data_IF_924682520548
#
_entry.id   IF_924682520548
#
_cell.length_a   1.000
_cell.length_b   1.000
_cell.length_c   1.000
_cell.angle_alpha   90.00
_cell.angle_beta   90.00
_cell.angle_gamma   90.00
#
_symmetry.space_group_name_H-M   'P 1'
#
loop_
_entity.id
_entity.type
_entity.pdbx_description
1 polymer ?
#
# COMPACT_ATOMS: atom_id res chain seq x y z
N UNK A 1 -17.60 0.62 22.53
CA UNK A 1 -18.28 1.32 21.86
C UNK A 1 -17.36 1.52 20.68
N UNK A 2 -17.65 2.15 19.26
CA UNK A 2 -17.29 2.36 18.10
C UNK A 2 -17.24 3.97 17.91
N UNK A 3 -16.69 4.58 17.94
CA UNK A 3 -17.26 6.25 17.69
C UNK A 3 -16.66 6.34 16.54
N UNK A 4 -17.73 6.56 15.71
CA UNK A 4 -17.22 7.48 14.33
C UNK A 4 -16.85 8.66 14.54
N UNK A 5 -16.17 9.54 14.10
CA UNK A 5 -15.37 10.98 13.98
C UNK A 5 -15.88 10.80 12.45
N UNK A 6 -16.78 11.77 12.35
CA UNK A 6 -16.58 12.14 10.83
C UNK A 6 -15.99 13.47 10.50
N UNK A 7 -14.39 14.00 10.20
CA UNK A 7 -13.80 15.02 9.53
C UNK A 7 -14.67 15.35 8.11
N UNK A 8 -14.73 16.52 7.32
CA UNK A 8 -15.46 16.42 6.06
C UNK A 8 -15.07 16.09 4.79
N UNK A 9 -13.82 14.72 4.83
CA UNK A 9 -13.19 14.52 4.34
C UNK A 9 -12.71 12.97 5.02
N UNK A 10 -13.08 12.33 5.78
CA UNK A 10 -12.77 10.66 6.33
C UNK A 10 -13.58 10.06 7.23
N UNK A 11 -13.51 9.11 6.79
CA UNK A 11 -14.45 8.01 7.92
C UNK A 11 -13.41 7.34 8.68
N UNK A 12 -13.40 7.88 9.89
CA UNK A 12 -12.36 7.09 10.94
C UNK A 12 -13.78 6.14 11.83
N UNK A 13 -12.79 4.88 12.37
CA UNK A 13 -13.50 4.05 12.76
C UNK A 13 -12.30 4.12 14.15
N UNK A 14 -13.02 3.86 15.33
CA UNK A 14 -11.84 3.39 16.62
C UNK A 14 -12.42 2.50 17.12
N UNK A 15 -11.75 1.54 17.30
CA UNK A 15 -11.77 0.08 18.12
C UNK A 15 -10.81 -0.22 18.69
N UNK A 16 -11.00 -0.26 19.93
CA UNK A 16 -9.76 -0.11 20.86
C UNK A 16 -8.85 0.91 20.85
N UNK A 17 -7.47 0.20 20.39
CA UNK A 17 -6.44 1.03 19.89
C UNK A 17 -6.33 1.15 18.58
N UNK A 18 -7.03 0.89 17.88
CA UNK A 18 -6.95 0.78 16.57
C UNK A 18 -7.77 2.24 15.75
N UNK A 19 -7.54 3.03 14.98
CA UNK A 19 -7.66 3.42 13.96
C UNK A 19 -7.94 3.39 12.74
N UNK A 20 -8.70 3.77 11.97
CA UNK A 20 -9.24 3.18 10.40
C UNK A 20 -10.14 4.87 9.80
N UNK A 21 -8.86 5.19 8.88
CA UNK A 21 -9.21 6.27 8.04
C UNK A 21 -9.80 5.48 6.62
N UNK A 22 -10.64 6.19 6.20
CA UNK A 22 -11.00 6.34 4.81
C UNK A 22 -11.07 7.51 3.77
N UNK A 23 -9.86 7.81 3.26
CA UNK A 23 -9.79 8.82 3.17
C UNK A 23 -8.20 8.92 1.50
N UNK A 24 -7.93 9.84 1.73
CA UNK A 24 -6.45 10.43 0.20
C UNK A 24 -5.65 9.61 1.42
N UNK A 25 -4.53 9.16 1.08
CA UNK A 25 -3.27 8.80 1.97
C UNK A 25 -2.22 10.30 2.17
N UNK A 26 -1.92 11.06 1.20
CA UNK A 26 -1.72 12.43 1.31
C UNK A 26 -1.81 13.21 2.02
N UNK A 27 -3.59 13.57 1.65
CA UNK A 27 -4.24 14.31 2.92
C UNK A 27 -4.45 13.80 4.13
N UNK A 28 -4.44 12.78 4.50
CA UNK A 28 -4.32 12.32 5.75
C UNK A 28 -2.57 12.61 6.27
N UNK A 29 -2.05 12.08 5.31
CA UNK A 29 -0.43 12.27 6.09
C UNK A 29 -0.04 13.34 6.35
N UNK A 30 -0.31 14.40 5.68
CA UNK A 30 -0.62 16.39 5.96
C UNK A 30 -0.86 16.24 7.37
N UNK A 31 -2.01 15.98 8.05
CA UNK A 31 -2.20 15.84 9.46
C UNK A 31 -1.12 15.59 10.32
N UNK A 32 -0.61 14.34 10.42
CA UNK A 32 0.35 13.78 11.42
C UNK A 32 1.97 14.86 11.29
N UNK A 33 1.88 14.78 12.72
CA UNK A 33 3.35 15.50 12.99
C UNK A 33 4.59 14.66 12.28
N UNK A 34 5.79 15.63 12.77
CA UNK A 34 6.96 14.48 11.81
C UNK A 34 7.35 13.70 13.07
N UNK A 35 7.47 12.40 12.27
CA UNK A 35 8.09 11.15 13.22
C UNK A 35 7.22 10.77 14.41
N UNK A 36 5.90 11.03 14.02
CA UNK A 36 4.84 10.40 14.85
C UNK A 36 4.76 8.97 15.02
N UNK A 37 4.71 8.15 14.27
CA UNK A 37 4.97 6.47 13.86
C UNK A 37 6.07 6.43 13.88
N UNK A 38 6.68 5.40 14.90
CA UNK A 38 7.31 4.38 15.12
C UNK A 38 8.00 3.85 13.72
N UNK A 39 6.58 2.88 13.08
CA UNK A 39 6.95 2.50 11.83
C UNK A 39 5.71 2.31 11.13
N UNK A 40 6.12 2.79 9.76
CA UNK A 40 5.08 2.51 8.55
C UNK A 40 5.60 1.42 7.72
N UNK A 41 4.11 0.45 7.88
CA UNK A 41 4.16 -1.08 7.06
C UNK A 41 3.29 -0.36 5.84
N UNK A 42 3.83 -0.48 4.34
CA UNK A 42 2.98 0.01 2.91
C UNK A 42 3.18 -0.80 2.37
N UNK A 43 2.27 -0.79 1.70
CA UNK A 43 2.12 -1.32 -0.20
C UNK A 43 1.67 -0.94 -1.28
N UNK A 44 2.10 0.11 -1.62
CA UNK A 44 1.79 1.08 -2.66
C UNK A 44 1.37 0.29 -4.50
N UNK A 45 0.67 1.11 -4.82
CA UNK A 45 0.65 0.38 -6.04
C UNK A 45 2.30 0.83 -6.53
N UNK A 46 2.41 -0.59 -7.84
CA UNK A 46 3.86 -0.90 -8.60
C UNK A 46 3.70 0.03 -9.77
N UNK A 47 2.82 0.47 -10.70
CA UNK A 47 2.81 1.12 -11.69
C UNK A 47 2.74 -0.47 -12.87
N UNK A 48 1.88 -1.56 -12.37
CA UNK A 48 2.16 -2.52 -13.36
C UNK A 48 0.89 -2.50 -14.07
N UNK A 49 -0.18 -1.97 -14.15
CA UNK A 49 -1.24 -1.62 -14.80
C UNK A 49 -1.72 -2.82 -14.95
N UNK A 50 -2.28 -2.82 -16.18
CA UNK A 50 -3.06 -4.44 -16.70
C UNK A 50 -2.18 -5.63 -17.03
N UNK A 51 -0.86 -5.80 -16.74
CA UNK A 51 -0.14 -6.57 -16.38
C UNK A 51 -0.33 -7.53 -15.10
N UNK A 52 -0.91 -6.99 -14.19
CA UNK A 52 -1.50 -7.63 -12.96
C UNK A 52 -2.49 -8.31 -13.15
N UNK A 53 -3.46 -7.95 -14.13
CA UNK A 53 -4.76 -8.43 -14.21
C UNK A 53 -4.94 -9.55 -15.49
N UNK A 54 -3.97 -9.53 -16.27
CA UNK A 54 -3.80 -10.57 -17.33
C UNK A 54 -3.31 -12.43 -16.71
N UNK A 55 -2.61 -12.17 -15.24
CA UNK A 55 -2.37 -13.30 -14.73
C UNK A 55 -3.91 -14.42 -14.33
N UNK A 56 -4.21 -14.75 -15.18
CA UNK A 56 -5.68 -15.43 -15.45
C UNK A 56 -5.93 -16.58 -14.76
N UNK A 57 -6.73 -16.82 -13.54
CA UNK A 57 -6.83 -18.45 -13.76
C UNK A 57 -8.57 -18.16 -14.27
N UNK A 58 -8.84 -18.99 -15.55
CA UNK A 58 -10.09 -18.93 -16.46
C UNK A 58 -11.55 -19.59 -15.52
N UNK A 59 -11.39 -18.90 -14.13
CA UNK A 59 -12.83 -19.20 -13.09
C UNK A 59 -13.26 -17.91 -12.58
N UNK A 60 -13.41 -17.00 -13.21
CA UNK A 60 -13.92 -15.61 -13.04
C UNK A 60 -15.88 -15.55 -12.48
N UNK A 61 -15.50 -16.23 -11.13
CA UNK A 61 -16.78 -16.67 -10.28
C UNK A 61 -16.80 -15.33 -9.43
N UNK A 62 -15.70 -14.12 -9.39
CA UNK A 62 -15.58 -13.54 -8.48
C UNK A 62 -16.02 -12.17 -9.68
N UNK A 63 -17.27 -11.37 -9.53
CA UNK A 63 -17.57 -10.10 -9.66
C UNK A 63 -16.76 -8.97 -9.30
N UNK A 64 -16.46 -9.60 -7.67
CA UNK A 64 -15.59 -8.51 -7.26
C UNK A 64 -13.80 -8.22 -7.92
N UNK A 65 -13.16 -9.42 -8.30
CA UNK A 65 -11.88 -9.05 -9.30
C UNK A 65 -12.31 -8.28 -10.74
N UNK A 66 -13.41 -8.63 -11.46
CA UNK A 66 -14.18 -7.75 -12.32
C UNK A 66 -13.96 -6.15 -11.96
N UNK A 67 -14.57 -5.90 -10.98
CA UNK A 67 -14.67 -4.74 -10.62
C UNK A 67 -13.40 -3.94 -10.08
N UNK A 68 -12.33 -4.96 -9.56
CA UNK A 68 -10.64 -3.91 -9.43
C UNK A 68 -10.46 -4.05 -10.54
N UNK A 69 -9.91 -4.77 -11.43
CA UNK A 69 -9.86 -5.19 -12.98
C UNK A 69 -9.90 -3.56 -13.80
N UNK A 70 -11.45 -2.96 -13.35
CA UNK A 70 -11.67 -1.72 -14.33
C UNK A 70 -11.48 -0.34 -13.44
N UNK A 71 -10.76 -0.54 -12.31
CA UNK A 71 -9.81 0.68 -12.04
C UNK A 71 -8.40 0.15 -12.21
N UNK A 72 -8.11 1.67 -12.59
CA UNK A 72 -6.48 1.85 -12.91
C UNK A 72 -6.02 1.98 -11.54
N UNK A 73 -5.93 1.56 -10.32
CA UNK A 73 -5.24 2.19 -9.60
C UNK A 73 -3.80 1.79 -9.41
N UNK A 74 -3.33 0.69 -10.16
CA UNK A 74 -2.30 0.24 -10.31
C UNK A 74 -1.59 0.59 -11.82
N UNK A 75 -2.03 1.67 -12.24
CA UNK A 75 -1.23 2.33 -13.37
C UNK A 75 0.21 3.05 -13.45
N UNK A 76 0.51 3.93 -12.13
CA UNK A 76 1.58 4.42 -11.87
C UNK A 76 1.69 4.75 -10.16
N UNK A 77 3.45 4.29 -10.37
CA UNK A 77 3.40 4.27 -8.85
C UNK A 77 3.56 5.79 -8.07
N UNK A 78 3.22 5.69 -6.90
CA UNK A 78 3.29 7.12 -5.74
C UNK A 78 4.32 8.00 -6.28
N UNK A 79 3.84 9.12 -6.16
CA UNK A 79 4.58 10.17 -6.98
C UNK A 79 5.72 10.54 -5.74
N UNK A 80 6.68 11.63 -5.91
CA UNK A 80 7.46 12.02 -4.52
C UNK A 80 6.84 12.86 -3.34
N UNK A 81 5.80 13.10 -3.39
CA UNK A 81 4.69 13.93 -2.52
C UNK A 81 4.66 12.76 -1.16
N UNK A 82 3.89 12.13 -1.98
CA UNK A 82 4.09 10.65 -1.11
C UNK A 82 5.25 9.81 -0.37
N UNK A 83 6.29 9.72 -1.36
CA UNK A 83 7.40 9.49 -0.24
C UNK A 83 8.11 10.52 0.73
N UNK A 84 8.18 11.91 0.56
CA UNK A 84 8.46 12.93 1.47
C UNK A 84 7.26 13.02 2.66
N UNK A 85 5.91 12.90 2.04
CA UNK A 85 5.26 12.25 3.39
C UNK A 85 5.40 10.94 3.93
N UNK A 86 5.76 9.93 3.53
CA UNK A 86 6.12 8.78 3.99
C UNK A 86 7.34 9.07 5.14
N UNK A 87 8.11 9.21 4.64
CA UNK A 87 9.35 9.55 5.49
C UNK A 87 9.38 10.19 6.86
N UNK A 88 8.75 11.50 6.50
CA UNK A 88 8.32 12.75 7.01
C UNK A 88 7.94 12.11 8.79
N UNK A 89 6.65 11.31 8.65
CA UNK A 89 5.61 11.16 9.50
C UNK A 89 6.36 9.79 10.03
N UNK A 90 6.99 9.12 9.89
CA UNK A 90 7.49 7.44 10.49
C UNK A 90 9.17 7.70 10.45
N UNK A 91 9.51 7.46 11.74
CA UNK A 91 10.78 6.93 11.95
C UNK A 91 11.60 5.88 11.33
N UNK A 92 10.88 4.68 10.82
CA UNK A 92 11.05 3.29 10.27
C UNK A 92 10.25 3.09 9.33
N UNK A 93 10.49 2.52 8.26
CA UNK A 93 9.60 1.71 6.77
C UNK A 93 9.78 0.60 6.43
N UNK A 94 8.87 -0.02 6.09
CA UNK A 94 8.83 -0.81 5.20
C UNK A 94 8.09 -1.15 4.18
N UNK A 95 8.51 -1.09 3.27
CA UNK A 95 7.97 -0.68 1.63
C UNK A 95 8.02 -2.36 0.84
N UNK A 96 6.98 -2.73 0.74
CA UNK A 96 6.68 -3.37 -0.12
C UNK A 96 6.51 -3.11 -1.41
N UNK A 97 7.13 -4.12 -2.28
CA UNK A 97 8.01 -3.81 -3.91
C UNK A 97 8.54 -3.05 -3.97
N UNK A 98 9.29 -2.64 -2.89
CA UNK A 98 10.84 -1.64 -2.73
C UNK A 98 11.89 -1.48 -4.04
N UNK A 99 11.68 -2.31 -4.80
CA UNK A 99 12.18 -2.94 -6.02
C UNK A 99 11.78 -2.00 -7.59
N UNK A 100 10.53 -1.77 -7.49
CA UNK A 100 9.35 -0.58 -8.18
C UNK A 100 9.83 0.41 -8.08
N UNK A 101 10.34 1.03 -7.14
CA UNK A 101 10.28 2.53 -6.87
C UNK A 101 11.74 2.74 -6.65
N UNK A 102 12.34 4.39 -6.63
CA UNK A 102 13.21 5.00 -6.55
C UNK A 102 13.51 5.47 -4.91
N UNK A 103 13.69 4.66 -4.09
CA UNK A 103 14.00 4.51 -2.97
C UNK A 103 15.47 5.09 -2.38
N UNK A 104 15.97 5.31 -1.29
CA UNK A 104 17.68 6.01 -0.38
C UNK A 104 17.96 4.04 -0.69
N UNK A 105 19.09 4.24 -0.87
CA UNK A 105 20.21 2.52 -0.25
C UNK A 105 19.55 2.11 1.25
N UNK A 106 19.67 1.12 1.27
CA UNK A 106 19.05 0.54 2.47
C UNK A 106 20.03 -0.41 2.79
N UNK A 107 20.23 -0.86 4.13
CA UNK A 107 21.42 -2.11 5.01
C UNK A 107 20.99 -3.28 4.36
N UNK A 108 19.27 -3.39 4.93
CA UNK A 108 18.77 -4.74 5.09
C UNK A 108 16.79 -4.23 4.17
N UNK A 109 16.83 -5.84 3.51
CA UNK A 109 15.45 -5.97 2.91
C UNK A 109 15.25 -7.24 3.39
N UNK A 110 13.91 -7.19 3.33
CA UNK A 110 13.12 -8.69 3.71
C UNK A 110 12.61 -9.02 2.97
N UNK A 111 12.87 -10.65 2.59
CA UNK A 111 12.35 -11.37 1.64
C UNK A 111 11.02 -12.40 1.91
N UNK A 112 10.13 -12.61 1.20
CA UNK A 112 9.58 -13.46 1.80
C UNK A 112 9.21 -14.32 0.16
N UNK A 113 9.41 -15.39 0.64
CA UNK A 113 9.25 -16.40 -0.22
C UNK A 113 8.00 -16.99 0.09
N UNK A 114 7.22 -16.75 -1.32
CA UNK A 114 5.87 -17.37 -1.08
C UNK A 114 5.65 -18.63 -1.27
N UNK A 115 6.31 -20.04 -1.32
CA UNK A 115 6.38 -21.14 -1.39
C UNK A 115 5.72 -21.84 -2.77
N UNK A 116 4.88 -20.98 -2.95
CA UNK A 116 3.56 -21.68 -4.28
C UNK A 116 4.01 -21.35 -5.32
N UNK A 117 4.14 -22.39 -6.11
CA UNK A 117 4.60 -21.64 -7.98
C UNK A 117 3.36 -21.46 -8.29
N UNK A 118 3.51 -19.77 -9.18
CA UNK A 118 2.09 -19.63 -9.83
C UNK A 118 2.97 -19.18 -11.02
N UNK A 119 2.90 -19.79 -12.17
CA UNK A 119 3.37 -19.52 -13.18
C UNK A 119 3.97 -17.77 -13.34
N UNK A 120 2.77 -17.37 -13.56
CA UNK A 120 2.84 -15.74 -13.82
C UNK A 120 2.83 -14.48 -12.37
N UNK A 121 3.20 -15.09 -11.12
CA UNK A 121 3.48 -14.31 -10.01
C UNK A 121 4.88 -14.95 -9.81
N UNK A 122 5.60 -13.69 -9.41
CA UNK A 122 6.80 -13.96 -8.63
C UNK A 122 6.88 -14.85 -7.25
N UNK A 123 7.76 -15.66 -7.31
CA UNK A 123 8.17 -16.54 -6.14
C UNK A 123 8.45 -15.59 -5.24
N UNK A 124 9.21 -14.87 -4.95
CA UNK A 124 9.66 -14.00 -3.81
C UNK A 124 9.00 -12.35 -3.87
N UNK A 125 8.45 -12.05 -2.97
CA UNK A 125 8.38 -10.58 -2.93
C UNK A 125 9.45 -9.94 -1.77
N UNK A 126 9.79 -8.47 -2.20
CA UNK A 126 10.72 -7.82 -1.28
C UNK A 126 10.15 -7.06 -0.64
N UNK A 127 10.38 -6.21 0.71
CA UNK A 127 9.79 -5.24 1.52
C UNK A 127 11.78 -4.70 1.22
N UNK A 128 11.34 -2.69 1.25
CA UNK A 128 12.88 -2.13 1.32
C UNK A 128 12.51 -1.92 3.01
#
# INVERSE_FOLDING_TARGET
>A
MIEVINPPFCQTAVIGSLSFFNTDNIELMKTFADKEFDLAIVDPPYGLGKRTTDGGGTNSQIKFMDDIRRTNWDDKTPDKEYWEHLFRISKNQIIWGGNYFELPPTRTIICWDKVVMIPTMSQIEIAW
#
